data_IF_297782995280
#
_entry.id   IF_297782995280
#
_cell.length_a   1.000
_cell.length_b   1.000
_cell.length_c   1.000
_cell.angle_alpha   90.00
_cell.angle_beta   90.00
_cell.angle_gamma   90.00
#
_symmetry.space_group_name_H-M   'P 1'
#
loop_
_entity.id
_entity.type
_entity.pdbx_description
1 polymer ?
#
# COMPACT_ATOMS: atom_id res chain seq x y z
N UNK A 1 -2.56 7.71 -57.43
CA UNK A 1 -1.68 7.94 -55.84
C UNK A 1 -2.88 8.43 -54.77
N UNK A 2 -3.99 9.15 -55.49
CA UNK A 2 -5.30 9.96 -54.41
C UNK A 2 -6.09 8.72 -53.62
N UNK A 3 -5.93 7.82 -54.08
CA UNK A 3 -7.09 6.96 -53.42
C UNK A 3 -6.59 6.22 -52.34
N UNK A 4 -5.28 6.05 -52.31
CA UNK A 4 -5.04 5.47 -51.17
C UNK A 4 -4.65 6.39 -49.60
N UNK A 5 -4.46 7.47 -50.02
CA UNK A 5 -4.59 8.60 -48.59
C UNK A 5 -6.10 8.78 -48.34
N UNK A 6 -7.07 8.91 -48.88
CA UNK A 6 -8.30 8.74 -48.27
C UNK A 6 -8.18 7.52 -47.29
N UNK A 7 -7.85 6.03 -47.65
CA UNK A 7 -8.15 5.41 -46.78
C UNK A 7 -7.21 5.17 -45.65
N UNK A 8 -6.35 5.75 -45.66
CA UNK A 8 -4.73 5.58 -44.39
C UNK A 8 -5.51 6.60 -43.49
N UNK A 9 -6.69 7.88 -43.84
CA UNK A 9 -6.88 9.15 -43.31
C UNK A 9 -7.94 8.00 -42.38
N UNK A 10 -9.09 7.65 -43.41
CA UNK A 10 -10.14 6.90 -42.47
C UNK A 10 -9.47 5.62 -41.66
N UNK A 11 -8.24 4.93 -41.86
CA UNK A 11 -7.89 3.73 -41.22
C UNK A 11 -7.55 4.38 -39.87
N UNK A 12 -6.88 5.83 -39.99
CA UNK A 12 -6.18 6.53 -38.87
C UNK A 12 -7.32 7.12 -37.78
N UNK A 13 -8.37 7.67 -38.19
CA UNK A 13 -9.53 7.91 -37.28
C UNK A 13 -10.13 6.86 -36.65
N UNK A 14 -10.22 5.76 -37.37
CA UNK A 14 -10.56 4.60 -36.78
C UNK A 14 -9.97 4.13 -35.81
N UNK A 15 -8.72 3.90 -35.75
CA UNK A 15 -7.99 3.57 -34.96
C UNK A 15 -8.08 4.53 -33.96
N UNK A 16 -7.62 5.95 -33.70
CA UNK A 16 -7.98 6.94 -32.67
C UNK A 16 -9.17 7.31 -32.19
N UNK A 17 -10.34 6.41 -32.44
CA UNK A 17 -11.66 6.35 -32.32
C UNK A 17 -11.53 5.18 -31.10
N UNK A 18 -11.10 4.57 -31.65
CA UNK A 18 -10.49 2.99 -30.87
C UNK A 18 -10.35 3.07 -29.71
N UNK A 19 -9.02 3.82 -29.57
CA UNK A 19 -7.82 4.44 -28.26
C UNK A 19 -8.51 4.85 -27.87
N UNK A 20 -9.43 6.42 -28.13
CA UNK A 20 -10.45 6.91 -27.38
C UNK A 20 -10.84 5.86 -26.16
N UNK A 21 -11.67 5.27 -26.73
CA UNK A 21 -13.04 4.52 -26.56
C UNK A 21 -12.35 3.28 -25.15
N UNK A 22 -11.25 3.23 -25.11
CA UNK A 22 -10.45 2.34 -24.98
C UNK A 22 -9.97 2.94 -23.11
N UNK A 23 -8.99 4.15 -23.73
CA UNK A 23 -9.37 5.02 -22.68
C UNK A 23 -10.53 5.54 -21.97
N UNK A 24 -11.57 6.09 -22.52
CA UNK A 24 -12.72 6.43 -21.75
C UNK A 24 -13.40 5.00 -21.09
N UNK A 25 -13.29 3.62 -21.30
CA UNK A 25 -13.61 2.45 -20.32
C UNK A 25 -12.53 2.14 -19.41
N UNK A 26 -11.26 3.09 -19.00
CA UNK A 26 -10.80 3.47 -18.26
C UNK A 26 -9.43 2.62 -18.02
N UNK A 27 -9.08 1.61 -19.65
CA UNK A 27 -8.07 1.39 -19.48
C UNK A 27 -6.62 2.52 -19.80
N UNK A 28 -5.26 2.17 -19.27
CA UNK A 28 -4.64 2.87 -18.73
C UNK A 28 -2.75 2.19 -19.17
N UNK A 29 -1.94 2.36 -19.76
CA UNK A 29 -0.77 1.98 -20.00
C UNK A 29 0.13 2.37 -18.80
N UNK A 30 0.06 3.16 -18.02
CA UNK A 30 0.80 3.37 -17.25
C UNK A 30 0.39 3.76 -15.67
N UNK A 31 1.41 3.06 -14.14
CA UNK A 31 0.23 3.17 -12.66
C UNK A 31 0.29 4.74 -12.60
N UNK A 32 0.83 5.97 -13.13
CA UNK A 32 0.76 7.17 -12.77
C UNK A 32 -0.63 7.85 -13.71
N UNK A 33 -0.69 6.92 -15.01
CA UNK A 33 -2.23 7.76 -15.85
C UNK A 33 -3.07 7.14 -15.21
N UNK A 34 -3.18 6.01 -14.77
CA UNK A 34 -4.02 5.60 -13.74
C UNK A 34 -4.29 6.28 -13.06
N UNK A 35 -3.53 6.45 -11.87
CA UNK A 35 -3.70 6.99 -10.43
C UNK A 35 -4.23 8.66 -10.63
N UNK A 36 -3.46 9.35 -11.81
CA UNK A 36 -3.96 11.08 -12.34
C UNK A 36 -5.30 11.12 -12.79
N UNK A 37 -5.77 9.61 -13.61
CA UNK A 37 -7.29 9.76 -14.01
C UNK A 37 -8.48 9.66 -13.23
N UNK A 38 -8.05 9.05 -11.89
CA UNK A 38 -8.89 8.82 -10.54
C UNK A 38 -8.64 9.85 -9.61
N UNK A 39 -7.47 10.51 -9.19
CA UNK A 39 -7.07 10.97 -8.12
C UNK A 39 -5.88 12.17 -8.65
N UNK A 40 -6.47 13.39 -9.53
CA UNK A 40 -5.95 14.51 -9.74
C UNK A 40 -4.90 15.17 -8.88
N UNK A 41 -3.41 15.00 -8.29
CA UNK A 41 -2.67 15.57 -7.60
C UNK A 41 -2.27 15.01 -6.37
N UNK A 42 -2.27 13.52 -6.81
CA UNK A 42 -1.88 12.63 -6.10
C UNK A 42 -0.49 12.30 -5.62
N UNK A 43 0.56 11.61 -5.29
CA UNK A 43 2.22 11.42 -5.15
C UNK A 43 1.63 9.81 -4.98
N UNK A 44 2.10 9.14 -5.74
CA UNK A 44 2.64 7.58 -5.91
C UNK A 44 3.60 7.63 -4.96
N UNK A 45 3.77 7.42 -3.31
CA UNK A 45 4.68 7.06 -3.13
C UNK A 45 5.43 5.65 -2.98
N UNK A 46 4.76 4.58 -3.23
CA UNK A 46 5.63 3.24 -3.77
C UNK A 46 4.54 2.44 -4.25
N UNK A 47 5.11 1.77 -5.39
CA UNK A 47 4.63 1.05 -6.27
C UNK A 47 4.80 -0.65 -5.68
N UNK A 48 4.33 -1.69 -5.79
CA UNK A 48 4.80 -2.87 -5.48
C UNK A 48 4.12 -4.06 -6.40
N UNK A 49 4.19 -5.26 -7.23
CA UNK A 49 3.78 -5.72 -8.10
C UNK A 49 3.22 -6.63 -6.81
N UNK A 50 2.71 -7.33 -7.47
CA UNK A 50 1.92 -9.29 -6.95
C UNK A 50 2.50 -10.18 -7.64
N UNK A 51 3.33 -10.89 -6.73
CA UNK A 51 4.59 -12.13 -7.08
C UNK A 51 3.26 -12.79 -8.46
N UNK A 52 2.18 -12.67 -8.77
CA UNK A 52 1.90 -12.92 -10.18
C UNK A 52 1.54 -12.33 -11.38
N UNK A 53 2.07 -10.92 -10.99
CA UNK A 53 2.42 -9.18 -12.26
C UNK A 53 0.48 -8.99 -12.39
N UNK A 54 0.04 -9.63 -11.74
CA UNK A 54 -1.49 -9.29 -12.33
C UNK A 54 -2.00 -7.56 -11.06
N UNK A 55 -1.08 -7.73 -10.67
CA UNK A 55 -1.76 -6.78 -10.16
C UNK A 55 -0.61 -5.88 -9.15
N UNK A 56 -0.87 -4.41 -8.86
CA UNK A 56 -0.19 -3.37 -8.45
C UNK A 56 -0.56 -2.58 -7.31
N UNK A 57 -0.17 -3.10 -6.23
CA UNK A 57 -0.40 -2.50 -4.94
C UNK A 57 -0.12 -0.87 -4.81
N UNK A 58 -0.33 0.18 -4.85
CA UNK A 58 0.13 1.56 -4.86
C UNK A 58 0.03 1.78 -3.31
N UNK A 59 0.56 3.06 -2.77
CA UNK A 59 0.46 3.82 -1.44
C UNK A 59 0.41 5.12 -2.14
N UNK A 60 -0.71 5.38 -2.15
CA UNK A 60 -0.50 7.12 -2.18
C UNK A 60 -1.02 7.68 -0.86
N UNK A 61 -0.15 9.07 -1.19
CA UNK A 61 -0.89 9.91 -0.27
C UNK A 61 -1.13 11.99 -0.82
N UNK A 62 -2.32 11.84 -0.46
CA UNK A 62 -2.61 13.31 -1.38
C UNK A 62 -2.35 14.61 -0.45
N UNK A 63 -1.39 15.63 -0.86
CA UNK A 63 -1.04 16.51 0.34
C UNK A 63 -1.75 17.87 0.42
N UNK A 64 -3.19 17.46 -0.91
CA UNK A 64 -4.29 18.53 -0.71
C UNK A 64 -5.51 17.94 -0.08
N UNK A 65 -5.96 17.05 0.04
CA UNK A 65 -6.87 16.57 0.84
C UNK A 65 -6.20 16.05 2.16
N UNK A 66 -5.49 15.70 1.97
CA UNK A 66 -4.74 15.20 3.53
C UNK A 66 -4.95 13.76 4.04
N UNK A 67 -5.34 12.99 2.74
CA UNK A 67 -5.97 11.21 2.78
C UNK A 67 -4.32 10.54 2.54
N UNK A 68 -4.59 9.63 3.11
CA UNK A 68 -3.49 8.14 3.11
C UNK A 68 -4.49 7.62 2.90
N UNK A 69 -3.59 6.48 1.72
CA UNK A 69 -4.78 5.55 1.30
C UNK A 69 -3.77 4.57 0.43
N UNK A 70 -4.33 3.64 0.61
CA UNK A 70 -3.65 2.65 -0.92
C UNK A 70 -4.98 1.92 -2.14
N UNK A 71 -4.62 1.95 -2.82
CA UNK A 71 -5.20 1.17 -4.42
C UNK A 71 -4.32 0.21 -4.94
N UNK A 72 -5.24 -0.95 -5.38
CA UNK A 72 -4.67 -2.18 -6.02
C UNK A 72 -5.31 -2.03 -7.74
N UNK A 73 -4.49 -1.43 -7.88
CA UNK A 73 -4.29 -1.74 -9.75
C UNK A 73 -4.37 -3.31 -10.21
N UNK A 74 -5.38 -3.68 -10.89
CA UNK A 74 -5.71 -5.08 -12.16
C UNK A 74 -4.88 -4.41 -13.28
N UNK A 75 -3.99 -5.32 -13.76
CA UNK A 75 -3.54 -5.54 -15.25
C UNK A 75 -4.85 -6.59 -15.62
N UNK A 76 -4.97 -6.57 -17.04
CA UNK A 76 -6.57 -6.82 -17.90
C UNK A 76 -5.70 -7.26 -19.27
N UNK A 77 -5.89 -7.63 -20.04
CA UNK A 77 -5.74 -6.97 -21.49
C UNK A 77 -4.56 -6.65 -22.30
N UNK A 78 -4.00 -7.70 -22.73
CA UNK A 78 -2.70 -7.55 -23.08
C UNK A 78 -1.32 -6.56 -21.77
N UNK A 79 -1.87 -6.28 -20.53
CA UNK A 79 -1.05 -5.78 -19.69
C UNK A 79 -1.30 -4.53 -19.45
N UNK A 80 -2.38 -3.97 -19.50
CA UNK A 80 -2.95 -2.50 -19.52
C UNK A 80 -3.86 -2.83 -18.06
N UNK A 81 -3.65 -1.43 -17.45
CA UNK A 81 -4.43 -1.34 -16.52
C UNK A 81 -5.92 -0.89 -16.35
N UNK A 82 -6.68 -1.54 -15.42
CA UNK A 82 -8.34 -1.32 -16.15
C UNK A 82 -9.52 -1.30 -14.80
N UNK A 83 -8.93 -2.02 -13.64
CA UNK A 83 -9.67 -1.66 -12.94
C UNK A 83 -8.84 -1.67 -11.08
N UNK A 84 -9.18 -0.55 -10.47
CA UNK A 84 -9.26 -0.58 -8.75
C UNK A 84 -9.64 -0.96 -7.99
N UNK A 85 -9.35 -1.13 -7.08
CA UNK A 85 -10.01 -1.32 -5.51
C UNK A 85 -9.20 -0.78 -4.73
N UNK A 86 -9.60 0.64 -3.85
CA UNK A 86 -9.27 1.41 -3.54
C UNK A 86 -9.56 0.26 -1.83
N UNK A 87 -8.97 0.96 -0.43
CA UNK A 87 -9.43 0.73 0.34
C UNK A 87 -9.80 1.85 0.99
N UNK A 88 -10.70 1.53 2.66
CA UNK A 88 -11.06 3.10 2.93
C UNK A 88 -9.91 4.06 3.13
N UNK A 89 -10.02 5.14 2.48
CA UNK A 89 -9.28 6.70 2.76
C UNK A 89 -8.98 6.66 4.51
N UNK A 90 -7.84 6.81 4.85
CA UNK A 90 -8.12 7.66 6.14
C UNK A 90 -7.63 8.93 5.86
N UNK A 91 -8.14 9.95 6.79
CA UNK A 91 -7.59 11.11 7.14
C UNK A 91 -6.49 11.11 7.69
N UNK A 92 -5.49 12.05 7.36
CA UNK A 92 -4.76 12.16 8.18
C UNK A 92 -5.04 12.54 10.14
N UNK A 93 -5.00 12.07 10.75
CA UNK A 93 -4.91 12.50 12.03
C UNK A 93 -3.42 12.50 12.37
N UNK A 94 -3.41 13.96 12.70
CA UNK A 94 -2.25 14.95 13.06
C UNK A 94 -1.58 14.51 14.18
N UNK A 95 -2.75 14.45 15.15
CA UNK A 95 -1.98 13.37 16.66
C UNK A 95 -1.66 12.06 16.37
N UNK A 96 -1.65 11.13 15.43
CA UNK A 96 -1.17 9.75 15.80
C UNK A 96 0.14 9.73 15.15
N UNK A 97 1.29 9.27 16.06
CA UNK A 97 2.07 8.88 15.51
C UNK A 97 2.67 7.96 14.32
N UNK A 98 1.96 7.64 13.77
CA UNK A 98 2.05 6.91 12.53
C UNK A 98 0.75 6.90 12.35
N UNK A 99 0.01 6.81 10.71
CA UNK A 99 -0.99 6.40 9.99
C UNK A 99 -0.43 5.15 9.30
N UNK A 100 -2.07 4.14 9.36
CA UNK A 100 -1.83 3.30 8.87
C UNK A 100 -3.04 3.05 7.39
N UNK A 101 -2.60 1.99 6.69
CA UNK A 101 -3.57 2.05 5.33
C UNK A 101 -3.53 0.51 4.96
N UNK A 102 -4.64 0.07 4.69
CA UNK A 102 -4.06 -1.55 3.87
C UNK A 102 -5.36 -2.13 3.37
N UNK A 103 -5.33 -3.00 2.80
CA UNK A 103 -6.26 -3.87 2.03
C UNK A 103 -5.62 -5.54 1.92
N UNK A 104 -6.80 -6.02 2.73
CA UNK A 104 -6.83 -7.69 2.83
C UNK A 104 -7.36 -8.65 1.56
N UNK A 105 -6.94 -9.60 0.95
CA UNK A 105 -7.82 -10.42 0.17
C UNK A 105 -7.65 -11.23 0.91
N UNK A 106 -8.89 -11.37 1.71
CA UNK A 106 -9.54 -12.74 2.32
C UNK A 106 -9.25 -14.31 1.16
N UNK A 107 -9.86 -13.99 0.26
CA UNK A 107 -9.80 -15.40 -1.14
C UNK A 107 -8.57 -15.54 -0.98
N UNK A 108 -7.69 -14.68 -0.97
CA UNK A 108 -6.09 -15.26 -1.50
C UNK A 108 -5.18 -15.21 -0.24
N UNK A 109 -5.66 -14.50 0.78
CA UNK A 109 -4.76 -14.86 2.44
C UNK A 109 -4.07 -14.42 2.29
N UNK A 110 -4.24 -12.54 1.31
CA UNK A 110 -2.97 -11.69 1.13
C UNK A 110 -3.45 -10.27 1.83
N UNK A 111 -2.28 -9.91 2.43
CA UNK A 111 -2.69 -8.48 2.95
C UNK A 111 -1.53 -7.33 2.16
N UNK A 112 -2.10 -6.03 2.07
CA UNK A 112 -0.99 -5.30 1.84
C UNK A 112 -1.24 -4.20 2.98
N UNK A 113 0.02 -3.88 3.61
CA UNK A 113 -0.12 -3.02 4.68
C UNK A 113 0.62 -1.61 4.39
N UNK A 114 0.27 -0.41 4.91
CA UNK A 114 0.96 1.02 4.64
C UNK A 114 1.20 1.63 5.36
N UNK A 115 2.41 2.18 5.82
CA UNK A 115 2.45 2.90 6.69
C UNK A 115 3.12 4.53 6.57
N UNK A 116 2.59 5.79 7.11
CA UNK A 116 3.43 7.06 7.08
C UNK A 116 3.26 7.32 8.82
N UNK A 117 4.83 7.44 8.91
CA UNK A 117 5.17 7.57 10.04
C UNK A 117 5.57 9.36 10.31
N UNK A 118 4.50 9.92 11.11
CA UNK A 118 4.61 11.32 11.88
C UNK A 118 5.52 11.75 12.97
N UNK A 119 5.43 10.68 13.78
CA UNK A 119 7.05 10.85 14.57
C UNK A 119 8.42 10.58 14.68
N UNK A 120 9.35 11.21 14.54
CA UNK A 120 11.13 11.17 14.24
C UNK A 120 11.30 10.06 15.23
N UNK A 121 11.00 10.09 16.20
CA UNK A 121 11.63 9.13 17.32
C UNK A 121 11.57 7.69 16.76
N UNK A 122 10.39 7.23 16.14
CA UNK A 122 10.16 5.74 15.29
C UNK A 122 11.21 5.95 14.06
N UNK A 123 12.31 4.83 14.10
CA UNK A 123 13.46 4.71 13.48
C UNK A 123 12.78 2.96 12.59
N UNK A 124 11.82 1.75 13.65
CA UNK A 124 11.97 0.54 12.65
C UNK A 124 9.77 0.78 13.26
N UNK A 125 9.40 -0.06 12.24
CA UNK A 125 7.96 -0.44 12.56
C UNK A 125 7.74 -2.19 12.13
N UNK A 126 7.05 -2.79 13.19
CA UNK A 126 6.90 -4.21 12.52
C UNK A 126 5.52 -4.26 12.71
N UNK A 127 4.88 -4.97 12.17
CA UNK A 127 4.01 -5.99 11.98
C UNK A 127 4.45 -7.24 12.15
N UNK A 128 2.97 -8.27 12.34
CA UNK A 128 3.21 -9.70 12.53
C UNK A 128 1.92 -10.00 14.05
N UNK A 129 2.05 -11.29 13.48
CA UNK A 129 1.11 -11.96 14.35
C UNK A 129 0.94 -11.85 15.93
N UNK A 130 0.38 -10.79 16.61
CA UNK A 130 0.34 -11.47 18.20
C UNK A 130 -0.46 -12.54 19.17
N UNK A 131 0.81 -13.12 19.47
CA UNK A 131 0.68 -14.78 20.01
C UNK A 131 -0.34 -14.09 21.30
N UNK A 132 -1.23 -14.83 21.32
CA UNK A 132 -2.77 -14.74 22.73
C UNK A 132 -1.81 -15.18 24.24
N UNK A 133 -0.65 -15.04 24.21
CA UNK A 133 0.50 -15.10 25.46
C UNK A 133 0.51 -13.86 25.74
N UNK A 134 0.18 -12.62 25.85
CA UNK A 134 0.20 -11.36 26.84
C UNK A 134 0.83 -11.77 27.88
N UNK A 135 0.79 -12.61 28.66
CA UNK A 135 1.45 -12.90 30.00
C UNK A 135 2.84 -13.69 29.93
N UNK A 136 3.21 -14.33 28.86
CA UNK A 136 4.55 -14.82 28.80
C UNK A 136 6.14 -14.13 28.38
N UNK A 137 5.82 -12.62 27.82
CA UNK A 137 6.75 -11.83 27.60
C UNK A 137 6.49 -10.44 28.17
N UNK A 138 7.24 -9.82 29.43
CA UNK A 138 6.98 -8.61 29.77
C UNK A 138 7.41 -7.54 28.42
N UNK A 139 6.64 -6.45 28.60
CA UNK A 139 7.19 -5.44 27.23
C UNK A 139 8.45 -4.68 27.36
N UNK A 140 9.36 -4.90 28.70
CA UNK A 140 10.13 -4.74 28.35
C UNK A 140 11.41 -6.02 27.26
N UNK A 141 10.87 -7.05 27.42
CA UNK A 141 11.61 -7.60 26.71
C UNK A 141 11.46 -8.03 25.36
N UNK A 142 9.87 -6.90 24.77
CA UNK A 142 9.64 -6.54 23.08
C UNK A 142 10.76 -5.61 23.01
N UNK A 143 12.07 -6.04 22.40
CA UNK A 143 12.56 -5.01 21.64
C UNK A 143 12.83 -5.84 20.20
N UNK A 144 13.14 -4.89 19.47
CA UNK A 144 13.46 -5.24 18.14
C UNK A 144 14.32 -6.11 18.06
N UNK A 145 15.40 -6.47 18.72
CA UNK A 145 15.98 -7.91 18.63
C UNK A 145 15.17 -9.21 18.67
N UNK A 146 14.05 -9.03 19.64
CA UNK A 146 13.00 -10.10 19.87
C UNK A 146 12.39 -10.14 18.69
N UNK A 147 11.86 -9.08 17.86
CA UNK A 147 11.09 -9.22 16.82
C UNK A 147 11.83 -10.10 15.55
N UNK A 148 13.16 -9.44 15.61
CA UNK A 148 14.13 -9.85 14.56
C UNK A 148 14.23 -11.41 14.72
N UNK A 149 14.69 -11.78 15.72
CA UNK A 149 14.46 -13.44 16.53
C UNK A 149 13.58 -14.48 15.71
N UNK A 150 12.49 -13.78 15.42
CA UNK A 150 10.81 -14.42 15.11
C UNK A 150 10.50 -13.97 13.35
N UNK A 151 11.28 -14.10 12.50
CA UNK A 151 11.26 -13.19 11.29
C UNK A 151 9.93 -14.28 10.66
N UNK A 152 9.77 -15.45 10.87
CA UNK A 152 8.52 -16.40 10.45
C UNK A 152 7.08 -15.32 11.14
N UNK A 153 6.95 -14.16 12.04
CA UNK A 153 6.04 -14.27 12.57
C UNK A 153 5.60 -12.52 12.43
N UNK A 154 6.92 -12.07 12.48
CA UNK A 154 6.65 -10.64 12.47
C UNK A 154 7.93 -9.78 11.06
N UNK A 155 7.15 -9.15 10.47
CA UNK A 155 7.92 -8.43 9.27
C UNK A 155 8.69 -7.05 9.83
N UNK A 156 9.50 -6.87 9.51
CA UNK A 156 9.97 -5.29 10.20
C UNK A 156 10.44 -4.12 9.37
N UNK A 157 11.00 -2.79 9.08
CA UNK A 157 11.36 -2.44 8.44
C UNK A 157 12.15 -1.06 9.38
N UNK A 158 13.19 -0.83 8.22
CA UNK A 158 13.84 0.25 9.07
C UNK A 158 13.05 1.82 7.97
N UNK A 159 12.67 2.82 9.45
CA UNK A 159 11.75 3.92 8.16
C UNK A 159 13.37 4.69 7.85
N UNK A 160 13.68 4.94 6.84
CA UNK A 160 14.50 5.87 5.82
C UNK A 160 13.84 7.09 6.19
N UNK A 161 14.86 7.84 5.12
CA UNK A 161 14.36 9.71 5.42
C UNK A 161 12.94 9.96 4.55
N UNK A 162 12.63 8.62 4.13
CA UNK A 162 10.89 8.94 2.85
C UNK A 162 9.80 8.65 3.90
N UNK A 163 9.93 8.29 5.25
CA UNK A 163 8.55 8.33 6.45
C UNK A 163 7.30 7.13 6.26
N UNK A 164 7.94 6.59 4.65
CA UNK A 164 6.60 5.65 4.13
C UNK A 164 7.31 4.10 4.29
N UNK A 165 6.54 3.43 4.69
CA UNK A 165 6.93 1.76 4.91
C UNK A 165 5.57 0.96 4.87
N UNK A 166 6.16 0.03 3.41
CA UNK A 166 4.99 -1.14 3.17
C UNK A 166 5.53 -2.28 3.61
N UNK A 167 4.48 -3.41 3.99
CA UNK A 167 4.63 -4.71 4.20
C UNK A 167 3.46 -5.82 3.00
N UNK A 168 3.73 -6.59 2.54
CA UNK A 168 3.07 -7.51 2.17
C UNK A 168 2.95 -8.63 2.46
N UNK A 169 1.71 -8.96 2.69
CA UNK A 169 1.65 -10.93 3.45
C UNK A 169 1.28 -11.70 2.65
N UNK A 170 2.32 -12.53 2.05
CA UNK A 170 1.14 -13.98 1.44
C UNK A 170 0.67 -14.95 2.83
N UNK A 171 -0.42 -15.50 2.56
CA UNK A 171 -0.49 -16.38 3.95
C UNK A 171 -0.72 -15.20 4.99
N UNK A 172 -1.73 -14.11 4.39
CA UNK A 172 -2.51 -13.79 5.61
C UNK A 172 -3.14 -14.82 6.22
N UNK A 173 -2.88 -14.62 7.62
CA UNK A 173 -4.58 -15.42 8.57
C UNK A 173 -5.07 -14.16 9.48
N UNK A 174 -6.33 -14.74 9.57
CA UNK A 174 -7.25 -13.57 10.28
C UNK A 174 -6.76 -13.61 11.51
N UNK A 175 -5.66 -13.17 12.45
CA UNK A 175 -5.33 -13.03 13.15
C UNK A 175 -4.89 -11.80 13.76
N UNK A 176 -5.06 -11.91 15.20
CA UNK A 176 -4.75 -10.55 16.15
C UNK A 176 -3.45 -10.06 15.32
N UNK A 177 -3.37 -8.77 14.43
CA UNK A 177 -1.98 -8.69 13.83
C UNK A 177 -1.85 -7.46 15.13
N UNK A 178 -0.49 -7.12 15.48
CA UNK A 178 0.00 -6.01 16.07
C UNK A 178 1.01 -5.38 15.61
N UNK A 179 1.05 -3.96 15.27
CA UNK A 179 1.85 -3.13 14.86
C UNK A 179 2.87 -2.32 15.93
N UNK A 180 4.11 -2.41 15.90
CA UNK A 180 4.71 -2.18 16.63
C UNK A 180 5.93 -0.99 16.57
N UNK A 181 5.98 -0.04 17.24
CA UNK A 181 7.00 1.17 16.45
C UNK A 181 8.17 1.01 17.66
N UNK A 182 8.93 1.22 17.43
CA UNK A 182 10.34 1.28 18.04
C UNK A 182 11.46 2.28 17.75
N UNK A 183 12.09 2.92 18.88
CA UNK A 183 12.81 3.68 18.39
C UNK A 183 14.00 3.29 18.16
N UNK A 184 15.56 4.55 18.19
CA UNK A 184 16.91 4.13 17.62
C UNK A 184 17.54 3.19 18.12
N UNK A 185 16.99 3.01 19.45
CA UNK A 185 17.88 2.02 20.59
C UNK A 185 16.82 0.68 20.25
N UNK A 186 16.09 0.09 19.66
CA UNK A 186 15.61 -0.57 19.50
C UNK A 186 14.64 -0.92 20.74
N UNK A 187 14.00 -0.23 21.37
CA UNK A 187 13.11 0.06 22.47
C UNK A 187 11.86 0.10 21.40
N UNK A 188 10.63 -1.04 22.08
CA UNK A 188 9.29 -0.44 21.99
C UNK A 188 9.05 0.83 22.61
N UNK A 189 8.23 1.76 21.69
CA UNK A 189 7.87 2.88 21.82
C UNK A 189 6.34 3.23 21.70
N UNK A 190 5.50 2.59 20.82
CA UNK A 190 4.04 2.37 20.67
C UNK A 190 3.82 0.92 19.79
N UNK A 191 2.72 0.81 20.29
CA UNK A 191 1.77 -0.98 19.26
C UNK A 191 0.43 -0.41 19.38
N UNK A 192 -0.18 -1.03 18.32
CA UNK A 192 -1.40 -0.55 17.91
C UNK A 192 -1.59 -2.28 17.52
N UNK A 193 -3.39 -2.30 17.76
CA UNK A 193 -3.59 -3.46 17.15
C UNK A 193 -4.04 -3.13 15.51
N UNK A 194 -4.69 -3.85 14.54
CA UNK A 194 -5.40 -3.53 13.52
C UNK A 194 -6.44 -3.13 13.67
N UNK A 195 -7.72 -3.86 14.57
CA UNK A 195 -9.02 -3.35 15.09
C UNK A 195 -9.11 -2.44 16.39
N UNK A 196 -7.99 -2.27 16.85
CA UNK A 196 -7.91 -0.80 18.52
C UNK A 196 -7.05 0.01 18.33
N UNK A 197 -7.64 0.61 19.83
CA UNK A 197 -6.60 1.67 20.26
C UNK A 197 -5.09 1.81 20.26
N UNK A 198 -4.96 2.38 19.77
CA UNK A 198 -3.04 2.98 20.34
C UNK A 198 -2.41 3.15 21.71
N UNK A 199 -1.59 2.05 21.81
CA UNK A 199 -1.16 2.41 23.36
C UNK A 199 0.40 3.20 22.69
N UNK A 200 0.50 3.36 24.29
CA UNK A 200 2.01 4.29 24.01
C UNK A 200 2.66 3.91 25.39
N UNK A 201 4.36 3.71 25.15
CA UNK A 201 4.97 3.12 25.97
C UNK A 201 6.54 3.97 26.27
#
# INVERSE_FOLDING_TARGET
MRRNINGIIISLAILLLMFYIFISMGFRFTEKSAIKAIFPGDLVIKSELNNNNKEIYLLCDNIKTELFYDIILERKFFGLLYKYKSSNSYNKSYDEPFVMTGSIDYKHKRGYFGFKINNVNIKYISIGVDDLQRNMISKENLTLNYIKSKPERFKYSHINSNKYVTFVYDNYVQKNFVIRAFNSTGKLYIEKYLDSKIMYF
#
